data_IF_830505196550
#
_entry.id   IF_830505196550
#
_cell.length_a   1.000
_cell.length_b   1.000
_cell.length_c   1.000
_cell.angle_alpha   90.00
_cell.angle_beta   90.00
_cell.angle_gamma   90.00
#
_symmetry.space_group_name_H-M   'P 1'
#
loop_
_entity.id
_entity.type
_entity.pdbx_description
1 polymer ?
#
# COMPACT_ATOMS: atom_id res chain seq x y z
N UNK A 1 18.67 1.25 -16.25
CA UNK A 1 18.37 0.36 -15.00
C UNK A 1 18.14 1.52 -13.89
N UNK A 2 19.29 2.20 -13.73
CA UNK A 2 19.09 3.43 -12.81
C UNK A 2 18.59 4.27 -12.74
N UNK A 3 18.06 5.05 -14.27
CA UNK A 3 16.43 5.63 -14.44
C UNK A 3 15.39 5.53 -13.86
N UNK A 4 14.99 3.80 -14.00
CA UNK A 4 14.07 3.17 -13.20
C UNK A 4 13.73 3.21 -11.74
N UNK A 5 15.30 2.68 -11.34
CA UNK A 5 15.22 2.46 -9.59
C UNK A 5 14.84 3.84 -9.59
N UNK A 6 15.17 5.10 -10.09
CA UNK A 6 14.95 6.37 -9.65
C UNK A 6 13.38 6.85 -9.24
N UNK A 7 13.05 6.69 -10.61
CA UNK A 7 11.24 6.95 -10.56
C UNK A 7 10.47 6.22 -9.75
N UNK A 8 10.84 5.41 -9.33
CA UNK A 8 9.83 4.11 -8.76
C UNK A 8 10.47 4.58 -7.23
N UNK A 9 11.55 5.09 -6.68
CA UNK A 9 11.93 5.35 -5.81
C UNK A 9 11.53 6.98 -5.82
N UNK A 10 11.69 7.35 -6.31
CA UNK A 10 10.99 9.03 -5.86
C UNK A 10 9.86 9.27 -5.73
N UNK A 11 8.53 8.65 -6.43
CA UNK A 11 7.08 7.97 -6.27
C UNK A 11 6.65 7.80 -5.44
N UNK A 12 7.74 7.00 -4.56
CA UNK A 12 7.14 6.22 -2.90
C UNK A 12 7.77 7.29 -2.29
N UNK A 13 8.76 8.03 -2.01
CA UNK A 13 9.68 8.98 -0.91
C UNK A 13 8.09 10.04 -1.18
N UNK A 14 8.18 10.76 -2.21
CA UNK A 14 7.52 11.18 -2.30
C UNK A 14 5.64 11.04 -1.24
N UNK A 15 5.12 10.13 -1.88
CA UNK A 15 4.55 9.78 -1.21
C UNK A 15 3.97 9.45 0.28
N UNK A 16 5.16 8.29 0.72
CA UNK A 16 5.87 9.08 2.39
C UNK A 16 5.75 9.82 2.78
N UNK A 17 6.51 11.02 2.20
CA UNK A 17 6.53 12.52 2.56
C UNK A 17 5.43 13.02 2.99
N UNK A 18 4.64 12.88 1.87
CA UNK A 18 3.17 13.92 2.14
C UNK A 18 2.25 12.69 3.20
N UNK A 19 2.28 11.59 2.95
CA UNK A 19 1.33 10.64 3.96
C UNK A 19 2.28 10.96 5.92
N UNK A 20 3.26 11.06 5.76
CA UNK A 20 3.49 11.06 6.96
C UNK A 20 3.60 12.88 7.48
N UNK A 21 3.94 14.13 6.94
CA UNK A 21 3.30 15.11 7.10
C UNK A 21 1.79 15.41 7.49
N UNK A 22 1.28 14.65 6.51
CA UNK A 22 -0.53 14.55 6.84
C UNK A 22 -0.88 13.98 7.96
N UNK A 23 -0.01 12.47 8.43
CA UNK A 23 -0.58 11.93 9.64
C UNK A 23 0.19 13.09 10.90
N UNK A 24 1.37 13.54 10.73
CA UNK A 24 1.78 14.47 11.98
C UNK A 24 0.55 15.78 12.28
N UNK A 25 0.50 16.05 10.74
CA UNK A 25 -0.35 17.83 11.03
C UNK A 25 -1.87 16.87 11.43
N UNK A 26 -2.57 15.66 11.39
CA UNK A 26 -4.14 15.08 11.55
C UNK A 26 -3.54 14.93 13.07
N UNK A 27 -2.43 14.28 13.65
CA UNK A 27 -2.08 14.35 15.16
C UNK A 27 -2.71 15.24 15.70
N UNK A 28 -1.26 16.80 15.35
CA UNK A 28 -1.37 18.21 16.27
C UNK A 28 -2.86 18.71 16.05
N UNK A 29 -3.44 18.76 15.09
CA UNK A 29 -4.98 18.91 15.09
C UNK A 29 -6.03 18.27 15.81
N UNK A 30 -6.09 17.10 15.93
CA UNK A 30 -7.30 16.29 16.28
C UNK A 30 -6.74 15.38 17.22
N UNK A 31 -5.31 15.18 17.48
CA UNK A 31 -4.95 14.02 18.49
C UNK A 31 -5.04 12.60 18.35
N UNK A 32 -5.93 11.70 19.85
CA UNK A 32 -5.52 10.54 19.07
C UNK A 32 -7.27 10.09 18.88
N UNK A 33 -8.11 10.80 19.13
CA UNK A 33 -10.19 10.85 18.90
C UNK A 33 -9.70 10.90 17.64
N UNK A 34 -8.64 12.03 16.84
CA UNK A 34 -9.18 11.97 15.43
C UNK A 34 -10.04 12.90 15.50
N UNK A 35 -10.67 12.83 13.98
CA UNK A 35 -12.18 13.84 13.31
C UNK A 35 -13.12 12.73 12.96
N UNK A 36 -14.27 13.38 13.14
CA UNK A 36 -15.37 12.52 12.51
C UNK A 36 -15.69 11.15 12.85
N UNK A 37 -15.21 10.58 13.97
CA UNK A 37 -14.99 8.92 14.20
C UNK A 37 -13.98 8.57 13.15
N UNK A 38 -13.02 9.37 12.65
CA UNK A 38 -12.11 8.81 12.05
C UNK A 38 -10.42 8.69 13.14
N UNK A 39 -10.29 8.16 14.20
CA UNK A 39 -8.97 7.89 15.13
C UNK A 39 -7.85 7.95 13.78
N UNK A 40 -6.95 8.39 14.74
CA UNK A 40 -5.76 8.49 14.41
C UNK A 40 -4.75 7.71 13.82
N UNK A 41 -5.57 6.78 13.96
CA UNK A 41 -4.76 5.10 14.05
C UNK A 41 -5.59 4.51 12.92
N UNK A 42 -6.92 4.44 12.69
CA UNK A 42 -6.97 4.44 11.47
C UNK A 42 -7.03 5.56 10.06
N UNK A 43 -6.22 6.72 10.62
CA UNK A 43 -6.32 7.46 9.45
C UNK A 43 -4.33 7.09 8.79
N UNK A 44 -3.62 6.88 9.99
CA UNK A 44 -2.14 6.17 9.76
C UNK A 44 -2.06 5.02 8.96
N UNK A 45 -2.63 4.51 9.31
CA UNK A 45 -2.87 2.93 9.02
C UNK A 45 -3.34 3.38 7.28
N UNK A 46 -3.98 4.22 7.21
CA UNK A 46 -4.93 3.95 6.07
C UNK A 46 -3.99 4.98 5.27
N UNK A 47 -3.39 5.95 5.07
CA UNK A 47 -2.31 6.80 4.32
C UNK A 47 -1.20 6.43 4.16
N UNK A 48 -0.43 5.75 5.06
CA UNK A 48 0.78 4.98 4.70
C UNK A 48 0.82 3.73 4.05
N UNK A 49 0.02 2.81 4.38
CA UNK A 49 -0.40 1.08 3.49
C UNK A 49 -0.45 1.23 2.32
N UNK A 50 -0.01 0.56 1.91
CA UNK A 50 0.25 0.54 -0.06
C UNK A 50 0.21 -1.10 -0.36
N UNK A 51 -0.66 -1.41 -1.26
CA UNK A 51 -1.01 -2.69 -1.47
C UNK A 51 0.34 -3.05 -2.58
N UNK A 52 1.13 -3.94 -2.49
CA UNK A 52 2.43 -3.83 -3.32
C UNK A 52 1.91 -5.74 -4.46
N UNK A 53 0.97 -6.46 -3.83
CA UNK A 53 0.53 -7.64 -4.28
C UNK A 53 -0.71 -7.27 -5.36
N UNK A 54 -1.48 -6.24 -5.40
CA UNK A 54 -2.44 -5.38 -6.01
C UNK A 54 -1.83 -5.06 -7.21
N UNK A 55 -1.20 -4.20 -6.88
CA UNK A 55 -0.16 -2.91 -7.60
C UNK A 55 0.69 -4.15 -8.92
N UNK A 56 1.39 -5.43 -8.35
CA UNK A 56 1.89 -6.15 -9.36
C UNK A 56 1.28 -7.12 -10.20
N UNK A 57 -0.45 -7.00 -9.61
CA UNK A 57 -1.39 -7.72 -10.40
C UNK A 57 -1.72 -6.87 -11.60
N UNK A 58 -2.15 -5.75 -10.94
CA UNK A 58 -2.45 -4.83 -12.50
C UNK A 58 -1.53 -4.15 -13.40
N UNK A 59 0.31 -3.95 -12.52
CA UNK A 59 0.68 -3.18 -13.56
C UNK A 59 1.70 -4.37 -14.64
N UNK A 60 1.30 -5.81 -14.10
CA UNK A 60 2.41 -6.86 -14.87
C UNK A 60 2.05 -6.63 -16.41
N UNK A 61 0.66 -7.16 -16.66
CA UNK A 61 0.29 -6.99 -18.16
C UNK A 61 0.81 -5.42 -19.19
N UNK A 62 1.14 -4.43 -18.43
CA UNK A 62 1.67 -3.09 -18.96
C UNK A 62 2.49 -2.34 -18.77
N UNK A 63 3.10 -2.77 -17.68
CA UNK A 63 3.47 -1.70 -16.62
C UNK A 63 5.40 -2.18 -17.54
N UNK A 64 6.24 -1.02 -17.49
CA UNK A 64 7.66 -1.06 -18.10
C UNK A 64 8.47 -1.66 -17.26
N UNK A 65 9.75 -2.17 -17.12
CA UNK A 65 10.83 -2.64 -15.95
C UNK A 65 10.83 -2.07 -14.80
N UNK A 66 10.54 -0.51 -14.92
CA UNK A 66 10.80 0.17 -14.09
C UNK A 66 10.01 -0.25 -12.80
N UNK A 67 8.71 -0.18 -13.36
CA UNK A 67 7.44 0.04 -12.33
C UNK A 67 7.06 -1.45 -11.98
N UNK A 68 7.52 -2.63 -12.79
CA UNK A 68 7.85 -3.89 -12.24
C UNK A 68 8.73 -3.73 -11.18
N UNK A 69 9.99 -3.58 -10.71
CA UNK A 69 11.36 -3.35 -10.54
C UNK A 69 10.31 -2.30 -8.91
N UNK A 70 9.72 -1.14 -9.04
CA UNK A 70 9.20 -0.71 -7.94
C UNK A 70 8.38 -1.67 -6.64
N UNK A 71 8.22 -2.82 -7.01
CA UNK A 71 7.45 -3.64 -6.30
C UNK A 71 8.13 -3.77 -5.27
N UNK A 72 9.30 -4.28 -5.27
CA UNK A 72 10.09 -4.82 -3.89
C UNK A 72 10.59 -3.52 -3.33
N UNK A 73 10.68 -2.17 -3.82
CA UNK A 73 10.33 -1.14 -3.06
C UNK A 73 9.08 -1.07 -1.78
N UNK A 74 7.98 -0.73 -2.28
CA UNK A 74 6.67 -1.23 -2.12
C UNK A 74 6.56 -1.99 -0.80
N UNK A 75 6.94 -3.55 -0.73
CA UNK A 75 6.74 -3.77 0.43
C UNK A 75 8.00 -3.34 1.35
N UNK A 76 8.59 -2.50 1.57
CA UNK A 76 9.71 -2.01 2.73
C UNK A 76 8.12 -0.62 2.69
N UNK A 77 7.21 -0.39 1.91
CA UNK A 77 5.77 0.47 2.67
C UNK A 77 5.26 0.15 3.86
N UNK A 78 5.15 -1.64 3.67
CA UNK A 78 4.43 -1.71 4.77
C UNK A 78 4.68 -1.67 5.80
N UNK A 79 5.97 -1.30 6.28
CA UNK A 79 6.75 -0.56 7.31
C UNK A 79 6.22 0.50 8.34
N UNK A 80 6.04 1.56 7.54
CA UNK A 80 5.72 2.76 7.93
C UNK A 80 4.51 2.85 8.79
N UNK A 81 3.81 2.08 8.71
CA UNK A 81 2.31 2.80 9.62
C UNK A 81 2.90 1.96 11.23
N UNK A 82 3.64 1.04 11.46
CA UNK A 82 4.21 0.63 12.86
C UNK A 82 5.25 1.34 13.21
N UNK A 83 6.57 2.03 12.45
CA UNK A 83 6.83 2.94 12.87
C UNK A 83 6.63 3.93 13.30
N UNK A 84 5.61 4.87 12.30
CA UNK A 84 5.15 5.51 12.39
C UNK A 84 4.11 5.79 14.05
N UNK A 85 2.84 4.67 14.04
CA UNK A 85 2.07 5.01 15.23
C UNK A 85 3.34 4.82 16.86
N UNK A 86 4.42 3.91 16.42
CA UNK A 86 5.22 3.87 17.54
C UNK A 86 6.24 5.21 18.10
N UNK A 87 6.42 6.35 17.16
CA UNK A 87 6.69 7.49 17.81
C UNK A 87 5.47 8.61 18.17
N UNK A 88 4.49 8.10 17.95
CA UNK A 88 3.50 8.97 18.81
C UNK A 88 2.82 7.81 19.63
N UNK A 89 3.28 6.81 19.97
CA UNK A 89 2.75 6.31 21.54
C UNK A 89 3.47 6.39 22.79
N UNK A 90 3.00 6.27 23.44
CA UNK A 90 3.35 7.18 24.22
C UNK A 90 4.58 6.49 25.30
N UNK A 91 4.15 5.05 24.55
CA UNK A 91 5.55 4.39 25.19
C UNK A 91 6.97 4.42 24.53
N UNK A 92 6.68 4.75 22.84
CA UNK A 92 7.88 5.23 22.47
C UNK A 92 8.13 3.79 22.11
N UNK A 93 9.37 3.82 21.41
CA UNK A 93 9.95 2.35 20.66
C UNK A 93 10.58 0.95 21.72
N UNK A 94 9.87 0.26 21.55
CA UNK A 94 9.22 -0.70 22.34
C UNK A 94 10.49 -1.82 22.14
N UNK A 95 10.21 -3.15 22.37
CA UNK A 95 10.88 -4.39 22.01
C UNK A 95 10.15 -5.01 21.12
N UNK A 96 8.81 -4.85 21.44
CA UNK A 96 7.32 -5.15 20.47
C UNK A 96 7.67 -4.86 19.06
N UNK A 97 7.33 -3.04 18.94
CA UNK A 97 7.86 -2.74 17.58
C UNK A 97 9.15 -3.47 16.96
N UNK A 98 10.57 -3.46 17.60
CA UNK A 98 11.41 -3.83 17.08
C UNK A 98 11.36 -4.91 16.98
N UNK A 99 10.29 -6.13 16.97
CA UNK A 99 9.95 -7.42 16.65
C UNK A 99 9.78 -7.62 15.42
N UNK A 100 8.49 -6.88 15.64
CA UNK A 100 7.77 -6.17 14.28
C UNK A 100 8.29 -5.96 13.37
N UNK A 101 9.08 -4.85 13.45
CA UNK A 101 9.87 -4.61 11.98
C UNK A 101 11.27 -5.64 11.86
N UNK A 102 11.49 -6.34 12.86
CA UNK A 102 12.42 -7.96 12.10
C UNK A 102 12.04 -8.74 11.62
N UNK A 103 10.42 -8.95 12.11
CA UNK A 103 9.75 -9.89 11.51
C UNK A 103 9.32 -9.59 10.23
N UNK A 104 9.06 -8.53 9.74
CA UNK A 104 9.02 -8.12 8.11
C UNK A 104 10.01 -7.94 7.68
N UNK A 105 11.47 -8.06 8.37
CA UNK A 105 12.75 -7.33 7.33
C UNK A 105 13.33 -8.71 7.31
N UNK A 106 13.16 -9.93 7.80
CA UNK A 106 13.56 -11.59 7.52
C UNK A 106 13.11 -12.07 6.57
N UNK A 107 12.05 -11.69 6.18
CA UNK A 107 11.64 -13.24 5.31
C UNK A 107 11.37 -12.15 3.95
N UNK A 108 11.94 -10.93 4.19
CA UNK A 108 12.17 -10.19 2.83
C UNK A 108 13.98 -10.06 2.56
N UNK A 109 14.77 -9.92 3.36
CA UNK A 109 15.84 -10.04 2.90
C UNK A 109 16.09 -11.61 2.64
N UNK A 110 15.36 -13.18 3.40
CA UNK A 110 15.63 -14.07 2.72
C UNK A 110 15.32 -14.55 1.07
N UNK A 111 13.91 -13.73 0.69
CA UNK A 111 13.30 -14.20 -0.45
C UNK A 111 14.15 -13.63 -1.39
N UNK A 112 14.86 -12.29 -1.22
CA UNK A 112 15.89 -11.53 -1.79
C UNK A 112 17.43 -12.56 -2.26
N UNK A 113 18.01 -12.99 -1.24
CA UNK A 113 18.87 -13.70 -1.06
C UNK A 113 18.93 -15.17 -1.91
N UNK A 114 17.57 -16.00 -1.26
CA UNK A 114 17.08 -17.29 -2.08
C UNK A 114 17.00 -16.56 -3.49
N UNK A 115 16.06 -16.08 -3.91
CA UNK A 115 15.67 -15.65 -5.37
C UNK A 115 16.95 -15.19 -6.09
N UNK A 116 18.32 -14.52 -5.25
CA UNK A 116 19.83 -14.90 -6.14
C UNK A 116 20.78 -15.23 -6.41
N UNK A 117 20.34 -16.54 -5.56
CA UNK A 117 21.28 -17.70 -5.25
C UNK A 117 21.00 -18.72 -6.36
N UNK A 118 20.08 -18.75 -6.39
CA UNK A 118 19.27 -20.44 -7.53
C UNK A 118 18.01 -19.56 -8.19
N UNK A 119 17.84 -19.70 -9.35
CA UNK A 119 17.21 -19.57 -10.82
C UNK A 119 15.95 -20.62 -10.31
N UNK A 120 16.53 -21.90 -9.59
CA UNK A 120 15.04 -22.66 -10.05
C UNK A 120 14.10 -22.61 -8.33
N UNK A 121 14.85 -22.14 -7.13
CA UNK A 121 13.92 -21.49 -6.60
C UNK A 121 13.14 -20.05 -6.58
N UNK A 122 13.72 -19.34 -7.20
CA UNK A 122 13.34 -18.37 -7.73
C UNK A 122 11.87 -18.86 -9.17
N UNK A 123 12.27 -19.84 -9.77
CA UNK A 123 10.97 -20.39 -10.75
C UNK A 123 9.67 -20.65 -10.17
N UNK A 124 10.40 -22.05 -8.89
CA UNK A 124 9.23 -22.46 -8.07
C UNK A 124 8.27 -21.68 -7.33
N UNK A 125 8.96 -20.27 -6.89
CA UNK A 125 7.91 -18.82 -6.25
C UNK A 125 7.27 -18.05 -7.15
N UNK A 126 7.66 -18.45 -8.28
CA UNK A 126 7.47 -17.24 -9.01
C UNK A 126 5.79 -17.40 -9.37
N UNK A 127 5.09 -18.41 -9.09
CA UNK A 127 3.47 -18.43 -8.98
C UNK A 127 3.21 -18.30 -7.62
N UNK A 128 3.87 -18.12 -6.66
CA UNK A 128 3.53 -18.19 -5.23
C UNK A 128 2.31 -17.11 -4.85
N UNK A 129 2.14 -16.33 -5.92
CA UNK A 129 1.14 -14.45 -5.57
C UNK A 129 0.10 -15.27 -5.84
N UNK A 130 -0.63 -16.20 -7.00
CA UNK A 130 -1.56 -16.58 -7.44
C UNK A 130 -2.02 -17.61 -6.35
N UNK A 131 -1.10 -18.46 -6.07
CA UNK A 131 -1.72 -19.32 -4.73
C UNK A 131 -2.35 -18.46 -3.60
N UNK A 132 -1.34 -17.88 -2.96
CA UNK A 132 -1.46 -17.25 -1.38
C UNK A 132 -2.57 -16.03 -1.77
N UNK A 133 -2.93 -15.47 -2.43
CA UNK A 133 -3.71 -14.53 -3.35
C UNK A 133 -5.14 -14.78 -2.19
N UNK A 134 -5.76 -15.87 -3.13
CA UNK A 134 -7.12 -16.25 -2.10
C UNK A 134 -7.21 -16.75 -0.68
N UNK A 135 -6.04 -17.46 -0.12
CA UNK A 135 -5.84 -17.88 1.43
C UNK A 135 -5.93 -16.17 1.78
N UNK A 136 -5.12 -15.12 1.60
CA UNK A 136 -5.27 -14.00 2.38
C UNK A 136 -6.28 -13.14 1.92
N UNK A 137 -7.36 -13.62 1.17
CA UNK A 137 -8.44 -12.76 0.87
C UNK A 137 -9.65 -13.45 1.99
N UNK A 138 -9.22 -14.74 2.54
CA UNK A 138 -10.37 -15.55 3.50
C UNK A 138 -9.75 -14.97 4.57
N UNK A 139 -8.20 -15.01 5.19
CA UNK A 139 -8.07 -14.69 6.45
C UNK A 139 -8.34 -12.82 6.67
N UNK A 140 -8.47 -12.36 5.56
CA UNK A 140 -8.49 -10.90 6.04
C UNK A 140 -10.27 -11.02 5.72
N UNK A 141 -10.80 -11.52 4.97
CA UNK A 141 -12.54 -11.63 4.93
C UNK A 141 -12.92 -12.29 6.49
N UNK A 142 -11.84 -12.97 7.49
CA UNK A 142 -12.51 -13.32 8.57
C UNK A 142 -12.77 -12.68 9.50
N UNK A 143 -11.47 -11.48 9.47
CA UNK A 143 -11.43 -10.35 10.58
C UNK A 143 -12.60 -9.31 10.29
N UNK A 144 -13.07 -9.18 9.40
CA UNK A 144 -14.09 -8.11 9.05
C UNK A 144 -14.93 -8.46 9.80
N UNK A 145 -15.99 -7.49 10.76
CA UNK A 145 -16.87 -7.78 11.24
C UNK A 145 -17.89 -6.88 10.48
N UNK A 146 -18.85 -7.62 10.01
CA UNK A 146 -19.99 -7.13 8.61
C UNK A 146 -21.13 -6.37 9.64
N UNK A 147 -20.94 -6.40 10.66
CA UNK A 147 -21.97 -5.45 11.42
C UNK A 147 -21.67 -4.28 12.21
N UNK A 148 -19.83 -4.35 12.65
CA UNK A 148 -19.19 -2.90 12.43
C UNK A 148 -19.29 -2.27 11.58
N UNK A 149 -19.07 -2.98 10.26
CA UNK A 149 -18.43 -2.77 9.00
C UNK A 149 -19.45 -1.39 8.62
N UNK A 150 -21.12 -1.98 8.80
CA UNK A 150 -22.13 -1.21 8.24
C UNK A 150 -22.04 -0.39 9.17
N UNK A 151 -22.35 -0.24 10.68
CA UNK A 151 -22.24 0.93 11.58
C UNK A 151 -21.37 2.18 10.98
N UNK A 152 -19.93 1.87 11.05
CA UNK A 152 -19.02 2.20 10.08
C UNK A 152 -18.66 2.96 9.01
N UNK A 153 -19.91 2.57 8.16
CA UNK A 153 -20.15 2.58 6.86
C UNK A 153 -19.75 4.54 6.22
N UNK A 154 -20.28 5.23 7.46
CA UNK A 154 -20.18 6.78 7.00
C UNK A 154 -18.60 7.24 6.83
N UNK A 155 -18.23 6.85 7.83
CA UNK A 155 -16.59 6.96 8.47
C UNK A 155 -15.82 6.56 7.26
N UNK A 156 -15.89 5.02 6.78
CA UNK A 156 -15.20 4.54 5.90
C UNK A 156 -15.50 5.19 4.80
N UNK A 157 -16.81 5.26 3.94
CA UNK A 157 -16.97 6.45 2.96
C UNK A 157 -15.98 7.65 2.89
N UNK A 158 -15.83 8.68 4.02
CA UNK A 158 -15.55 9.40 3.91
C UNK A 158 -13.89 9.56 3.93
N UNK A 159 -13.28 8.32 4.96
CA UNK A 159 -12.19 8.00 5.05
C UNK A 159 -11.72 7.77 3.40
N UNK A 160 -12.42 7.27 2.76
CA UNK A 160 -12.05 6.53 1.51
C UNK A 160 -11.93 8.07 0.37
N UNK A 161 -12.94 8.86 0.29
CA UNK A 161 -12.69 10.34 0.04
C UNK A 161 -11.85 10.97 0.26
N UNK A 162 -11.21 10.87 1.59
CA UNK A 162 -9.92 11.31 2.20
C UNK A 162 -9.01 11.01 1.53
N UNK A 163 -8.85 9.68 1.63
CA UNK A 163 -7.79 9.06 1.04
C UNK A 163 -7.34 9.10 -0.64
N UNK A 164 -8.66 9.16 -1.49
CA UNK A 164 -8.50 9.46 -2.88
C UNK A 164 -8.01 10.78 -3.18
N UNK A 165 -7.98 12.13 -2.28
CA UNK A 165 -7.73 13.48 -2.22
C UNK A 165 -6.10 13.41 -1.92
N UNK A 166 -6.23 13.11 -0.47
CA UNK A 166 -4.93 12.92 -0.05
C UNK A 166 -3.78 12.13 -0.37
N UNK A 167 -3.27 10.96 -1.39
CA UNK A 167 -3.25 9.41 -1.33
C UNK A 167 -2.96 9.68 -2.90
N UNK A 168 -3.81 9.47 -3.13
CA UNK A 168 -3.92 8.90 -4.80
C UNK A 168 -4.02 10.54 -5.71
N UNK A 169 -4.60 11.15 -5.38
CA UNK A 169 -4.35 12.96 -6.38
C UNK A 169 -3.11 13.45 -6.41
N UNK A 170 -2.12 13.48 -4.81
CA UNK A 170 -0.95 14.22 -5.21
C UNK A 170 -0.14 13.05 -5.79
N UNK A 171 -0.08 12.01 -5.56
CA UNK A 171 0.85 11.26 -6.76
C UNK A 171 0.46 11.09 -7.58
N UNK A 172 -0.83 11.10 -8.39
CA UNK A 172 -1.09 11.18 -9.84
C UNK A 172 -0.56 12.18 -10.39
N UNK A 173 -0.78 13.51 -9.74
CA UNK A 173 -0.39 15.36 -10.46
C UNK A 173 1.08 14.85 -10.41
N UNK A 174 1.65 14.46 -9.53
CA UNK A 174 3.27 14.69 -9.51
C UNK A 174 3.67 13.08 -10.52
N UNK A 175 3.39 12.18 -10.73
CA UNK A 175 3.42 11.23 -11.64
C UNK A 175 3.16 12.06 -13.22
N UNK A 176 1.96 12.94 -13.80
CA UNK A 176 1.95 13.44 -14.95
C UNK A 176 2.24 14.86 -14.98
N UNK A 177 3.21 15.45 -14.04
CA UNK A 177 3.88 16.24 -13.73
C UNK A 177 5.22 16.72 -13.98
N UNK A 178 5.20 16.27 -12.69
CA UNK A 178 7.32 15.47 -13.16
C UNK A 178 8.12 14.78 -13.58
N UNK A 179 7.35 13.64 -13.57
CA UNK A 179 7.46 12.22 -14.42
C UNK A 179 7.29 12.22 -15.99
N UNK A 180 6.51 13.30 -16.61
CA UNK A 180 5.65 13.17 -17.75
C UNK A 180 5.01 11.53 -18.01
N UNK A 181 4.56 11.09 -17.42
CA UNK A 181 4.05 9.87 -17.40
C UNK A 181 2.37 9.53 -17.20
N UNK A 182 1.96 9.10 -17.97
CA UNK A 182 0.04 8.92 -17.89
C UNK A 182 -0.84 8.91 -16.39
N UNK A 183 0.29 8.50 -15.66
CA UNK A 183 -0.23 8.22 -14.51
C UNK A 183 -1.01 7.11 -13.67
N UNK A 184 -0.88 6.16 -14.39
CA UNK A 184 -1.76 4.71 -13.91
C UNK A 184 -1.01 4.14 -13.10
N UNK A 185 0.46 4.25 -13.07
CA UNK A 185 1.47 3.71 -11.73
C UNK A 185 1.11 4.43 -10.07
N UNK A 186 0.89 5.42 -10.15
CA UNK A 186 0.53 6.09 -8.81
C UNK A 186 -1.22 5.46 -8.41
N UNK A 187 -2.35 5.16 -9.74
CA UNK A 187 -3.20 5.18 -9.03
C UNK A 187 -3.06 3.46 -8.76
N UNK A 188 -2.57 2.75 -9.63
CA UNK A 188 -1.88 1.46 -9.40
C UNK A 188 -2.05 1.18 -7.87
N UNK A 189 -0.79 2.00 -7.28
CA UNK A 189 -0.18 2.18 -5.82
C UNK A 189 -0.89 2.67 -5.27
N UNK A 190 -2.02 3.26 -5.32
CA UNK A 190 -2.99 3.64 -4.65
C UNK A 190 -3.87 2.77 -3.57
N UNK A 191 -4.11 1.45 -3.75
CA UNK A 191 -4.47 0.32 -3.30
C UNK A 191 -4.55 0.22 -2.06
N UNK A 192 -5.27 -0.13 -0.56
CA UNK A 192 -4.90 -0.30 0.72
C UNK A 192 -4.57 -1.64 0.73
N UNK A 193 -3.84 -2.37 0.91
CA UNK A 193 -3.00 -3.57 1.82
C UNK A 193 -4.08 -3.84 2.81
N UNK A 194 -4.19 -5.14 3.08
CA UNK A 194 -4.70 -5.93 3.48
C UNK A 194 -4.34 -5.92 4.71
N UNK A 195 -3.07 -6.11 5.31
CA UNK A 195 -2.00 -6.11 6.24
C UNK A 195 -2.32 -4.68 7.20
N UNK A 196 -2.95 -3.50 6.28
CA UNK A 196 -3.30 -2.77 7.45
C UNK A 196 -4.38 -2.65 7.93
N UNK A 197 -4.88 -3.78 8.14
CA UNK A 197 -6.01 -4.49 9.08
C UNK A 197 -5.68 -4.72 10.57
N UNK A 198 -4.59 -5.09 10.21
CA UNK A 198 -3.74 -6.19 11.76
C UNK A 198 -3.02 -4.83 12.42
N UNK A 199 -2.61 -3.83 12.08
CA UNK A 199 -1.64 -2.99 12.19
C UNK A 199 -2.14 -2.35 13.58
N UNK A 200 -3.46 -1.89 13.83
CA UNK A 200 -4.35 -1.46 14.68
C UNK A 200 -3.90 -1.96 15.95
N UNK A 201 -4.65 -3.54 16.23
CA UNK A 201 -4.29 -4.24 17.04
C UNK A 201 -2.61 -4.41 17.28
N UNK A 202 -1.77 -4.15 16.48
CA UNK A 202 -0.58 -4.43 16.69
C UNK A 202 0.32 -3.28 17.68
N UNK A 203 -0.50 -1.84 17.44
CA UNK A 203 -0.21 -0.72 17.75
C UNK A 203 -1.31 -1.02 19.60
N UNK A 204 -1.98 -1.39 19.63
CA UNK A 204 -2.85 -1.45 20.53
C UNK A 204 -2.06 -2.19 21.76
N UNK A 205 -1.23 -3.26 21.36
CA UNK A 205 -1.17 -4.67 21.90
C UNK A 205 0.58 -3.54 22.39
N UNK A 206 1.15 -2.60 21.55
CA UNK A 206 2.12 -1.59 22.11
C UNK A 206 1.86 -0.87 23.02
N UNK A 207 0.77 0.05 23.01
CA UNK A 207 0.20 0.65 23.42
C UNK A 207 -1.13 0.87 23.81
N UNK A 208 -1.49 0.72 24.85
CA UNK A 208 -3.09 0.51 25.28
C UNK A 208 -3.68 1.87 24.97
N UNK A 209 -3.16 2.91 24.99
CA UNK A 209 -3.94 4.33 24.32
C UNK A 209 -4.92 4.24 22.94
N UNK A 210 -4.02 3.21 21.98
CA UNK A 210 -4.69 2.62 21.05
C UNK A 210 -5.94 1.55 21.12
N UNK A 211 -5.79 0.80 22.06
CA UNK A 211 -7.16 0.20 22.39
C UNK A 211 -8.86 0.07 21.91
N UNK A 212 -9.40 1.67 22.28
CA UNK A 212 -10.90 1.69 22.07
C UNK A 212 -10.82 2.29 21.09
N UNK A 213 -9.95 2.34 19.55
CA UNK A 213 -9.96 3.01 18.76
C UNK A 213 -9.90 1.57 17.42
N UNK A 214 -9.06 0.24 18.06
CA UNK A 214 -9.14 -0.73 16.91
C UNK A 214 -9.95 -1.19 16.29
N UNK A 215 -11.26 -1.18 16.95
CA UNK A 215 -12.71 -1.66 16.53
C UNK A 215 -13.08 -1.21 15.43
N UNK A 216 -13.19 0.08 15.69
CA UNK A 216 -13.54 1.08 14.74
C UNK A 216 -12.35 1.27 13.51
N UNK A 217 -11.29 1.36 14.03
CA UNK A 217 -9.83 1.29 12.58
C UNK A 217 -10.02 0.33 11.80
N UNK A 218 -10.31 -0.80 12.66
CA UNK A 218 -10.49 -2.29 11.20
C UNK A 218 -11.78 -2.12 10.48
N UNK A 219 -12.38 -1.31 10.84
CA UNK A 219 -13.82 -1.23 10.38
C UNK A 219 -13.82 -0.09 8.82
N UNK A 220 -13.27 0.88 9.54
CA UNK A 220 -13.45 2.03 8.60
C UNK A 220 -11.94 1.12 7.51
N UNK A 221 -11.03 0.90 7.96
CA UNK A 221 -10.04 -0.04 7.20
C UNK A 221 -10.23 -1.02 6.12
N UNK A 222 -11.29 -1.34 6.54
CA UNK A 222 -11.64 -2.86 5.75
C UNK A 222 -12.38 -2.31 4.57
N UNK A 223 -13.32 -1.46 4.98
CA UNK A 223 -14.29 -0.19 3.77
C UNK A 223 -13.17 0.38 2.90
N UNK A 224 -11.86 1.26 3.38
CA UNK A 224 -11.45 1.52 2.44
C UNK A 224 -10.38 0.47 1.15
N UNK A 225 -10.21 -0.53 2.14
CA UNK A 225 -9.55 -1.53 1.41
C UNK A 225 -10.44 -2.00 0.26
N UNK A 226 -11.86 -2.45 0.84
CA UNK A 226 -12.67 -2.65 -0.76
C UNK A 226 -13.11 -1.73 -1.71
N UNK A 227 -13.19 -0.32 -1.30
CA UNK A 227 -13.18 0.56 -2.06
C UNK A 227 -11.89 1.26 -3.13
N UNK A 228 -10.75 1.35 -2.12
CA UNK A 228 -9.44 0.80 -3.50
C UNK A 228 -9.09 0.06 -3.83
N UNK A 229 -9.29 -1.07 -3.62
CA UNK A 229 -9.19 -2.51 -4.27
C UNK A 229 -10.03 -2.59 -5.65
N UNK A 230 -11.18 -2.19 -5.71
CA UNK A 230 -12.47 -2.25 -6.73
C UNK A 230 -11.93 -1.09 -7.35
N UNK A 231 -11.81 0.13 -7.39
CA UNK A 231 -11.80 1.30 -7.95
C UNK A 231 -10.21 1.50 -8.54
N UNK A 232 -9.19 1.33 -7.72
CA UNK A 232 -7.77 1.69 -8.66
C UNK A 232 -7.97 0.85 -10.06
N UNK A 233 -7.96 -0.79 -9.80
CA UNK A 233 -8.16 -1.28 -11.33
C UNK A 233 -8.93 -0.32 -12.24
N UNK A 234 -10.05 -0.60 -11.92
CA UNK A 234 -10.89 0.57 -13.17
C UNK A 234 -10.27 1.72 -13.73
N UNK A 235 -9.88 2.56 -12.44
CA UNK A 235 -8.87 4.05 -12.97
C UNK A 235 -8.09 3.76 -13.56
N UNK A 236 -7.27 2.84 -13.90
CA UNK A 236 -6.00 2.05 -14.15
C UNK A 236 -6.21 2.22 -15.65
N UNK A 237 -7.56 1.51 -16.03
CA UNK A 237 -7.98 0.71 -16.99
C UNK A 237 -8.29 2.39 -17.86
N UNK A 238 -9.45 2.80 -17.03
CA UNK A 238 -9.51 4.33 -17.64
C UNK A 238 -8.24 5.45 -17.92
N UNK A 239 -7.38 5.37 -17.61
CA UNK A 239 -6.10 6.13 -17.81
C UNK A 239 -5.39 5.34 -19.04
N UNK A 240 -5.48 4.00 -19.23
CA UNK A 240 -5.05 3.41 -20.12
C UNK A 240 -5.34 3.82 -21.44
N UNK A 241 -6.45 3.85 -21.39
CA UNK A 241 -7.98 3.79 -22.80
C UNK A 241 -7.88 4.93 -23.34
N UNK A 242 -7.81 6.37 -22.67
CA UNK A 242 -7.14 7.44 -22.94
C UNK A 242 -5.98 7.91 -23.49
N UNK A 243 -4.89 6.65 -22.95
CA UNK A 243 -3.44 6.86 -23.39
C UNK A 243 -3.35 5.85 -24.62
N UNK A 244 -3.68 5.59 -25.51
CA UNK A 244 -3.21 4.22 -26.36
C UNK A 244 -2.34 3.89 -26.98
N UNK A 245 -1.53 5.67 -27.11
CA UNK A 245 -0.24 5.52 -28.01
C UNK A 245 1.31 5.04 -27.03
N UNK A 246 0.94 5.36 -25.74
CA UNK A 246 1.96 4.68 -24.65
C UNK A 246 1.79 3.49 -24.36
N UNK A 247 0.44 2.56 -24.41
CA UNK A 247 0.31 0.94 -24.53
C UNK A 247 0.85 0.58 -25.51
N UNK A 248 0.48 0.87 -27.06
CA UNK A 248 1.27 0.76 -27.97
C UNK A 248 2.64 0.46 -27.95
N UNK A 249 3.34 1.60 -27.48
CA UNK A 249 4.95 1.39 -27.41
C UNK A 249 5.47 0.56 -26.75
N UNK A 250 4.71 0.39 -25.24
CA UNK A 250 4.86 -0.30 -24.46
C UNK A 250 4.85 -1.87 -24.58
N UNK A 251 4.05 -2.43 -25.27
CA UNK A 251 3.55 -3.79 -25.66
C UNK A 251 4.58 -4.22 -26.67
N UNK A 252 4.84 -3.18 -27.58
CA UNK A 252 5.93 -3.33 -28.73
C UNK A 252 7.50 -4.00 -28.29
N UNK A 253 7.79 -3.25 -26.85
CA UNK A 253 8.74 -2.92 -26.35
C UNK A 253 9.41 -4.13 -25.32
N UNK A 254 7.58 -4.53 -24.94
CA UNK A 254 7.60 -6.09 -23.83
C UNK A 254 7.77 -7.66 -24.91
N UNK A 255 6.98 -7.34 -26.59
CA UNK A 255 7.55 -8.28 -27.07
C UNK A 255 9.13 -8.51 -27.88
N UNK A 256 9.60 -7.12 -27.93
CA UNK A 256 11.06 -7.04 -28.21
C UNK A 256 12.03 -7.56 -27.63
N UNK A 257 11.76 -7.83 -26.17
CA UNK A 257 12.07 -8.19 -25.04
C UNK A 257 12.17 -9.61 -24.58
N UNK A 258 11.11 -9.73 -24.91
CA UNK A 258 10.35 -11.48 -24.69
C UNK A 258 11.41 -12.28 -26.03
N UNK A 259 11.69 -11.64 -27.20
CA UNK A 259 12.05 -12.23 -28.38
C UNK A 259 13.54 -12.47 -28.02
N UNK A 260 14.22 -11.97 -27.47
CA UNK A 260 15.83 -11.80 -26.85
C UNK A 260 15.93 -12.71 -25.63
N UNK A 261 15.18 -13.25 -25.27
CA UNK A 261 15.06 -14.30 -24.07
C UNK A 261 14.89 -16.30 -24.97
#
# INVERSE_FOLDING_TARGET
>A
MADALHRGVLLILVRLGVAYGLCALFYVLFGYEGFLGISFVAFVCAVTSANAALYMGIISPFGDKADKASFGIMLICSMPPVLFLGFYGEAGFGEAQVMQIISLIIPFILGMVLGNMDMDIRKVFAGGNAIILPFLGFEFGSTINLIDAVKMLPQGLLMSVIYFIIVITPSYIFERTVLHRPGYASVARGSLAGGALVIPSMAAASNTAFEPYVTSAVAILAFVLAVTNILCPFMVKFILTRHPADEQSRQNTHKLADAKQ
#
